data_IF_627563806156
#
_entry.id   IF_627563806156
#
_cell.length_a   1.000
_cell.length_b   1.000
_cell.length_c   1.000
_cell.angle_alpha   90.00
_cell.angle_beta   90.00
_cell.angle_gamma   90.00
#
_symmetry.space_group_name_H-M   'P 1'
#
loop_
_entity.id
_entity.type
_entity.pdbx_description
1 polymer ?
#
# COMPACT_ATOMS: atom_id res chain seq x y z
N UNK A 1 6.29 12.17 -5.16
CA UNK A 1 5.86 11.04 -4.33
C UNK A 1 6.54 10.30 -4.67
N UNK A 2 6.21 9.40 -3.02
CA UNK A 2 7.28 8.19 -2.47
C UNK A 2 6.84 7.22 -2.47
N UNK A 3 6.62 5.70 -3.24
CA UNK A 3 6.25 4.74 -3.29
C UNK A 3 6.64 3.47 -3.16
N UNK A 4 6.35 2.44 -2.44
CA UNK A 4 6.26 0.66 -2.46
C UNK A 4 5.32 0.02 -2.65
N UNK A 5 6.51 -0.81 -3.77
CA UNK A 5 5.16 -1.32 -4.62
C UNK A 5 5.23 -3.25 -4.33
N UNK A 6 3.94 -3.96 -3.58
CA UNK A 6 4.24 -5.15 -3.25
C UNK A 6 3.16 -6.21 -4.13
N UNK A 7 3.93 -7.29 -4.58
CA UNK A 7 2.67 -8.46 -4.57
C UNK A 7 2.63 -9.77 -3.63
N UNK A 8 1.42 -9.42 -2.99
CA UNK A 8 1.00 -10.74 -1.92
C UNK A 8 0.68 -11.31 -2.24
N UNK A 9 0.90 -12.57 -2.64
CA UNK A 9 0.89 -13.80 -3.46
C UNK A 9 -0.20 -14.72 -2.32
N UNK A 10 0.24 -14.60 -0.94
CA UNK A 10 -0.37 -15.80 0.31
C UNK A 10 0.09 -15.18 1.45
N UNK A 11 -0.44 -15.59 2.49
CA UNK A 11 -0.23 -15.41 3.85
C UNK A 11 1.21 -16.23 4.04
N UNK A 12 1.95 -15.49 4.84
CA UNK A 12 3.38 -16.27 5.23
C UNK A 12 4.29 -15.36 6.13
N UNK A 13 5.40 -15.91 6.35
CA UNK A 13 6.70 -15.11 7.16
C UNK A 13 7.17 -14.18 5.87
N UNK A 14 7.40 -14.52 5.05
CA UNK A 14 8.07 -13.70 3.44
C UNK A 14 7.14 -12.42 3.57
N UNK A 15 6.11 -12.78 3.17
CA UNK A 15 4.32 -11.56 2.89
C UNK A 15 4.32 -10.88 3.84
N UNK A 16 4.22 -11.27 4.97
CA UNK A 16 4.21 -10.45 6.27
C UNK A 16 5.06 -9.53 6.53
N UNK A 17 6.52 -9.69 5.93
CA UNK A 17 7.49 -8.63 5.80
C UNK A 17 7.66 -7.80 4.71
N UNK A 18 7.07 -8.51 3.30
CA UNK A 18 7.25 -7.80 2.52
C UNK A 18 6.00 -6.09 3.13
N UNK A 19 4.45 -6.94 3.49
CA UNK A 19 3.89 -6.17 3.72
C UNK A 19 3.78 -4.86 4.87
N UNK A 20 4.97 -5.49 5.76
CA UNK A 20 5.58 -4.64 6.48
C UNK A 20 6.48 -3.07 6.57
N UNK A 21 7.08 -3.98 5.33
CA UNK A 21 8.08 -2.81 4.77
C UNK A 21 7.11 -1.68 4.21
N UNK A 22 6.14 -1.94 3.25
CA UNK A 22 5.37 -1.42 2.85
C UNK A 22 4.39 -0.37 3.78
N UNK A 23 4.31 -0.98 4.83
CA UNK A 23 3.87 0.02 6.09
C UNK A 23 4.70 0.84 6.88
N UNK A 24 5.92 0.51 6.75
CA UNK A 24 7.16 1.23 7.13
C UNK A 24 7.55 2.71 6.78
N UNK A 25 7.58 2.30 5.29
CA UNK A 25 7.83 3.53 4.11
C UNK A 25 6.69 4.27 4.42
N UNK A 26 4.85 3.71 4.87
CA UNK A 26 4.09 4.39 4.83
C UNK A 26 4.16 5.20 6.25
N UNK A 27 4.42 5.39 7.17
CA UNK A 27 4.61 5.20 8.88
C UNK A 27 6.12 6.62 9.14
N UNK A 28 6.77 5.97 7.91
CA UNK A 28 8.21 7.06 7.90
C UNK A 28 7.94 8.55 7.62
N UNK A 29 8.68 9.35 8.70
CA UNK A 29 8.62 10.48 8.62
C UNK A 29 10.19 11.71 8.10
N UNK A 30 10.76 10.43 7.11
CA UNK A 30 12.49 11.21 7.16
C UNK A 30 12.18 11.81 5.64
N UNK A 31 11.17 12.55 4.96
CA UNK A 31 11.39 13.23 3.75
C UNK A 31 9.70 14.08 3.54
N UNK A 32 9.65 15.18 2.88
CA UNK A 32 8.54 15.83 3.01
C UNK A 32 8.23 15.78 1.33
N UNK A 33 7.74 14.26 1.42
CA UNK A 33 6.95 13.63 0.12
C UNK A 33 5.87 12.80 0.40
N UNK A 34 4.83 12.76 -0.43
CA UNK A 34 3.40 12.28 -0.33
C UNK A 34 3.93 10.90 -0.10
N UNK A 35 3.15 10.25 1.20
CA UNK A 35 3.96 8.43 0.50
C UNK A 35 2.40 7.54 0.14
N UNK A 36 2.62 6.64 -0.57
CA UNK A 36 1.66 5.75 -0.84
C UNK A 36 2.06 3.97 -0.96
N UNK A 37 1.39 3.36 -0.47
CA UNK A 37 1.46 1.90 -0.79
C UNK A 37 1.00 1.14 -2.10
N UNK A 38 2.07 0.68 -2.88
CA UNK A 38 0.92 -0.47 -3.86
C UNK A 38 1.10 -1.80 -3.74
N UNK A 39 -0.45 -2.36 -3.34
CA UNK A 39 -0.54 -3.74 -3.11
C UNK A 39 -1.33 -4.33 -3.70
N UNK A 40 -0.42 -5.51 -4.44
CA UNK A 40 -1.64 -6.20 -4.80
C UNK A 40 -1.53 -7.66 -4.61
N UNK A 41 -2.96 -8.81 -4.70
CA UNK A 41 -2.88 -10.04 -4.21
C UNK A 41 -4.14 -9.88 -3.33
N UNK A 42 -3.50 -11.19 -2.31
CA UNK A 42 -4.62 -11.47 -1.31
C UNK A 42 -5.04 -10.49 -0.21
N UNK A 43 -4.05 -9.19 -0.30
CA UNK A 43 -4.35 -8.21 0.81
C UNK A 43 -5.64 -7.54 0.77
N UNK A 44 -6.13 -7.56 -0.23
CA UNK A 44 -7.67 -6.85 -0.31
C UNK A 44 -8.82 -8.31 -0.42
N UNK A 45 -8.19 -9.11 -0.10
CA UNK A 45 -9.45 -10.08 -0.38
C UNK A 45 -10.47 -10.40 0.94
N UNK A 46 -11.48 -10.07 1.41
CA UNK A 46 -12.42 -10.09 2.79
C UNK A 46 -12.06 -11.19 3.57
N UNK A 47 -11.36 -11.11 4.61
CA UNK A 47 -11.34 -12.21 5.23
C UNK A 47 -10.94 -12.23 6.80
N UNK A 48 -10.57 -13.14 7.82
CA UNK A 48 -9.71 -13.03 8.83
C UNK A 48 -8.61 -12.81 9.02
N UNK A 49 -7.42 -12.49 8.11
CA UNK A 49 -6.33 -12.26 7.97
C UNK A 49 -5.78 -11.39 8.78
N UNK A 50 -4.82 -11.01 9.05
CA UNK A 50 -3.86 -9.49 9.69
C UNK A 50 -4.23 -8.72 8.58
N UNK A 51 -3.50 -9.31 7.64
CA UNK A 51 -3.11 -8.04 6.38
C UNK A 51 -4.40 -7.28 5.79
N UNK A 52 -5.38 -7.81 5.83
CA UNK A 52 -6.94 -7.47 5.01
C UNK A 52 -7.22 -6.36 6.17
N UNK A 53 -7.20 -6.90 7.51
CA UNK A 53 -7.97 -6.32 8.61
C UNK A 53 -7.08 -4.79 8.73
N UNK A 54 -5.66 -5.24 8.41
CA UNK A 54 -4.52 -3.66 8.48
C UNK A 54 -5.18 -2.49 7.34
N UNK A 55 -5.27 -3.28 6.31
CA UNK A 55 -5.15 -2.61 4.98
C UNK A 55 -6.69 -1.66 4.95
N UNK A 56 -7.74 -2.32 5.87
CA UNK A 56 -8.63 -1.61 5.66
C UNK A 56 -8.65 -0.74 6.91
N UNK A 57 -7.95 -0.51 8.01
CA UNK A 57 -7.28 0.54 8.88
C UNK A 57 -6.65 1.73 8.95
N UNK A 58 -5.88 1.70 7.25
CA UNK A 58 -5.00 2.73 6.66
C UNK A 58 -5.44 4.19 6.68
N UNK A 59 -4.95 4.93 7.37
CA UNK A 59 -5.83 6.35 6.68
C UNK A 59 -4.77 6.91 5.38
N UNK A 60 -3.22 6.52 5.70
CA UNK A 60 -2.82 6.60 4.46
C UNK A 60 -2.94 5.98 3.53
N UNK A 61 -2.68 6.31 2.15
CA UNK A 61 -2.81 6.12 0.73
C UNK A 61 -2.21 4.30 0.50
N UNK A 62 -3.24 3.62 0.06
CA UNK A 62 -2.55 2.21 -0.11
C UNK A 62 -3.80 1.21 -1.02
N UNK A 63 -3.27 1.42 -2.49
CA UNK A 63 -3.86 1.09 -3.67
C UNK A 63 -3.45 -0.18 -4.56
N UNK A 64 -4.29 -0.70 -5.39
CA UNK A 64 -3.85 -2.11 -6.39
C UNK A 64 -2.93 -0.77 -7.23
N UNK A 65 -2.09 -1.55 -7.95
CA UNK A 65 -1.37 -0.90 -9.31
C UNK A 65 -2.34 -0.88 -10.22
N UNK A 66 -3.74 -1.19 -10.46
CA UNK A 66 -4.52 -0.94 -11.36
C UNK A 66 -5.13 0.37 -11.21
N UNK A 67 -4.77 0.67 -9.98
CA UNK A 67 -5.49 2.50 -9.74
C UNK A 67 -4.05 3.24 -9.79
N UNK A 68 -3.36 2.94 -10.22
CA UNK A 68 -2.10 3.88 -10.34
C UNK A 68 -2.18 4.93 -10.97
N UNK A 69 -2.19 4.59 -12.34
CA UNK A 69 -2.57 5.25 -13.28
C UNK A 69 -3.55 7.05 -13.20
N UNK A 70 -4.99 6.24 -12.70
CA UNK A 70 -5.81 7.14 -11.78
C UNK A 70 -5.64 7.98 -11.03
N UNK A 71 -4.46 7.42 -10.08
CA UNK A 71 -4.49 8.14 -9.15
C UNK A 71 -2.95 9.64 -9.36
N UNK A 72 -2.55 9.03 -10.12
CA UNK A 72 -1.15 10.24 -10.78
C UNK A 72 -1.49 11.02 -11.50
N UNK A 73 -2.88 11.01 -12.10
CA UNK A 73 -3.99 11.84 -13.46
C UNK A 73 -4.45 12.62 -12.16
N UNK A 74 -5.11 12.15 -11.23
CA UNK A 74 -6.02 13.11 -10.22
C UNK A 74 -4.42 13.92 -9.66
N UNK A 75 -3.58 13.60 -9.22
CA UNK A 75 -2.48 14.46 -8.87
C UNK A 75 -2.17 15.11 -9.30
N UNK A 76 -2.32 15.22 -10.37
CA UNK A 76 -1.23 16.03 -11.98
C UNK A 76 -2.74 17.10 -12.53
N UNK A 77 -3.80 17.19 -11.83
CA UNK A 77 -5.19 17.65 -12.34
C UNK A 77 -5.39 18.71 -11.14
N UNK A 78 -4.60 18.42 -9.43
CA UNK A 78 -4.91 18.79 -8.38
C UNK A 78 -3.68 20.22 -7.89
N UNK A 79 -2.50 20.18 -9.20
CA UNK A 79 -1.59 20.87 -9.27
C UNK A 79 -2.08 22.16 -9.87
#
# INVERSE_FOLDING_TARGET
VLGEAKFLTDSGGHQNAQFADALNLLRGKECNAMRIAILDGVVWIKDSTKMYRTVCQLEEVALSALFLKDFLEELREKE
#
